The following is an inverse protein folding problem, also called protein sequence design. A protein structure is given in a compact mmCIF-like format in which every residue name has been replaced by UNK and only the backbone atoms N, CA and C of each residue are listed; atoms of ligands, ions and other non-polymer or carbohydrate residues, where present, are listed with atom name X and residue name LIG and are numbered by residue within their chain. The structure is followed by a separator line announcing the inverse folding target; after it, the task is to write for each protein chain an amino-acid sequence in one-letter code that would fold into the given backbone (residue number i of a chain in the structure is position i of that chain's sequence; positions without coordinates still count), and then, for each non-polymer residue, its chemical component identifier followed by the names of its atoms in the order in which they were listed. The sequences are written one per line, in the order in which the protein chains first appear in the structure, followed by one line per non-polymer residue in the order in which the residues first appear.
data_IF_564449238548
#
_entry.id   IF_564449238548
#
_cell.length_a   1.000
_cell.length_b   1.000
_cell.length_c   1.000
_cell.angle_alpha   90.00
_cell.angle_beta   90.00
_cell.angle_gamma   90.00
#
_symmetry.space_group_name_H-M   'P 1'
#
loop_
_entity.id
_entity.type
_entity.pdbx_description
1 polymer ?
#
# COMPACT_ATOMS: atom_id res chain seq x y z
N UNK A 1 10.91 -13.40 -2.30
CA UNK A 1 11.51 -12.68 -1.36
C UNK A 1 10.79 -11.55 -1.59
N UNK A 2 10.50 -10.66 -0.23
CA UNK A 2 9.40 -9.75 0.04
C UNK A 2 10.14 -8.25 0.14
N UNK A 3 10.19 -7.45 -0.60
CA UNK A 3 11.31 -6.12 -0.61
C UNK A 3 10.61 -4.99 0.00
N UNK A 4 10.71 -4.05 0.94
CA UNK A 4 9.88 -2.99 1.13
C UNK A 4 10.27 -1.44 0.13
N UNK A 5 9.36 -1.53 -0.30
CA UNK A 5 9.58 -0.04 -1.20
C UNK A 5 9.87 1.11 -0.57
N UNK A 6 10.79 2.12 -0.04
CA UNK A 6 11.18 2.55 0.65
C UNK A 6 11.16 4.33 -0.28
N UNK A 7 10.78 4.27 -1.49
CA UNK A 7 10.70 5.55 -2.57
C UNK A 7 9.68 4.96 -3.20
N UNK A 8 8.72 6.02 -3.64
CA UNK A 8 7.95 5.54 -4.83
C UNK A 8 8.37 4.85 -5.64
N UNK A 9 7.70 4.44 -6.91
CA UNK A 9 8.09 3.49 -7.95
C UNK A 9 7.20 4.34 -9.28
N UNK A 10 8.18 3.88 -10.12
CA UNK A 10 7.33 4.05 -11.72
C UNK A 10 6.93 2.96 -11.90
N UNK A 11 5.32 2.15 -12.24
CA UNK A 11 5.38 1.17 -12.80
C UNK A 11 5.31 1.33 -14.20
N UNK A 12 5.78 0.34 -15.27
CA UNK A 12 5.73 0.30 -16.62
C UNK A 12 4.22 0.56 -16.87
N UNK A 13 3.87 1.83 -17.60
CA UNK A 13 2.57 2.62 -18.21
C UNK A 13 2.43 3.76 -17.44
N UNK A 14 3.25 4.55 -17.15
CA UNK A 14 3.16 5.32 -16.41
C UNK A 14 2.68 5.94 -15.05
N UNK A 15 1.96 4.69 -14.48
CA UNK A 15 1.44 5.06 -12.94
C UNK A 15 2.47 5.12 -12.08
N UNK A 16 1.96 6.17 -10.95
CA UNK A 16 3.17 6.30 -9.79
C UNK A 16 1.99 4.46 -9.02
N UNK A 17 2.98 3.81 -8.34
CA UNK A 17 2.97 2.28 -7.31
C UNK A 17 1.84 3.11 -6.77
N UNK A 18 2.09 4.19 -5.61
CA UNK A 18 1.51 4.15 -4.52
C UNK A 18 0.36 5.18 -4.52
N UNK A 19 0.19 5.70 -5.67
CA UNK A 19 -1.12 6.32 -6.67
C UNK A 19 -1.70 4.75 -6.77
N UNK A 20 -1.32 3.79 -7.81
CA UNK A 20 -2.42 3.18 -8.12
C UNK A 20 -3.26 2.44 -7.23
N UNK A 21 -2.09 1.95 -5.77
CA UNK A 21 -2.63 1.19 -4.52
C UNK A 21 -3.90 1.65 -4.13
N UNK A 22 -3.67 3.06 -3.56
CA UNK A 22 -4.59 4.08 -3.23
C UNK A 22 -6.06 4.17 -3.80
N UNK A 23 -6.45 3.82 -5.12
CA UNK A 23 -7.48 3.63 -6.08
C UNK A 23 -8.41 2.26 -5.42
N UNK A 24 -7.44 1.27 -5.43
CA UNK A 24 -8.33 -0.24 -4.99
C UNK A 24 -8.76 0.08 -3.39
N UNK A 25 -10.04 -0.87 -3.65
CA UNK A 25 -10.58 -1.28 -2.25
C UNK A 25 -9.71 -1.60 -1.56
N UNK A 26 -10.28 -2.02 -0.10
CA UNK A 26 -9.29 -2.59 0.75
C UNK A 26 -9.52 -4.09 0.47
N UNK A 27 -9.00 -4.85 0.44
CA UNK A 27 -8.77 -6.31 0.33
C UNK A 27 -9.25 -6.57 1.70
N UNK A 28 -8.61 -6.20 3.22
CA UNK A 28 -8.74 -6.62 3.91
C UNK A 28 -8.57 -5.63 5.48
N UNK A 29 -8.43 -5.70 6.54
CA UNK A 29 -8.15 -4.71 7.74
C UNK A 29 -7.94 -5.48 8.85
N UNK A 30 -6.67 -4.79 8.95
CA UNK A 30 -6.20 -5.83 10.53
C UNK A 30 -6.06 -4.75 11.65
N UNK A 31 -6.49 -4.91 13.02
CA UNK A 31 -5.72 -4.53 14.07
C UNK A 31 -4.40 -4.78 14.21
N UNK A 32 -3.08 -4.13 14.42
CA UNK A 32 -2.22 -4.68 15.00
C UNK A 32 -1.66 -3.74 16.31
N UNK A 33 -1.02 -4.18 17.43
CA UNK A 33 -0.68 -3.79 18.77
C UNK A 33 0.98 -3.36 18.32
N UNK A 34 1.22 -1.81 18.04
CA UNK A 34 2.52 -0.99 17.99
C UNK A 34 3.24 -0.87 19.33
N UNK A 35 4.17 -1.77 19.89
CA UNK A 35 5.06 -1.24 21.36
C UNK A 35 5.21 -0.33 22.08
N UNK A 36 5.07 -0.35 22.84
CA UNK A 36 6.08 1.56 23.24
C UNK A 36 7.46 1.69 22.71
N UNK A 37 7.37 2.63 22.31
CA UNK A 37 8.76 3.25 22.24
C UNK A 37 9.55 4.82 23.19
N UNK A 38 10.50 4.92 23.31
CA UNK A 38 11.11 6.01 24.22
C UNK A 38 10.21 7.29 23.48
N UNK A 39 8.75 7.73 24.76
CA UNK A 39 8.16 9.18 24.19
C UNK A 39 7.16 8.76 23.97
N UNK A 40 6.49 7.32 23.25
CA UNK A 40 5.34 6.97 22.94
C UNK A 40 5.01 5.57 23.71
N UNK A 41 3.55 5.88 24.09
CA UNK A 41 2.97 4.84 24.79
C UNK A 41 2.79 3.89 23.71
N UNK A 42 2.01 2.69 23.98
CA UNK A 42 1.64 1.28 22.96
C UNK A 42 0.25 1.68 22.54
N UNK A 43 0.31 1.16 21.50
CA UNK A 43 -1.32 1.67 20.76
C UNK A 43 -1.59 0.92 20.33
N UNK A 44 -3.13 0.52 19.76
CA UNK A 44 -3.65 -0.05 18.30
C UNK A 44 -3.08 0.79 17.25
N UNK A 45 -3.30 0.06 16.14
CA UNK A 45 -2.92 0.87 14.59
C UNK A 45 -4.00 -0.30 14.02
N UNK A 46 -5.62 0.38 13.08
CA UNK A 46 -5.66 -0.09 12.17
C UNK A 46 -4.82 -0.30 10.93
N UNK A 47 -4.82 -1.14 10.18
CA UNK A 47 -4.26 -1.20 8.59
C UNK A 47 -5.21 -1.69 7.89
N UNK A 48 -5.34 -0.59 6.43
CA UNK A 48 -6.05 -1.03 5.47
C UNK A 48 -5.16 -2.05 4.32
N UNK A 49 -5.68 -2.84 3.92
CA UNK A 49 -4.65 -3.69 2.34
C UNK A 49 -5.21 -3.58 1.43
N UNK A 50 -4.51 -2.84 0.64
CA UNK A 50 -4.70 -3.12 -0.69
C UNK A 50 -3.55 -3.90 -1.37
N UNK A 51 -3.55 -4.80 -2.64
CA UNK A 51 -2.69 -4.97 -3.38
C UNK A 51 -3.32 -5.30 -4.77
N UNK A 52 -2.61 -5.25 -5.84
CA UNK A 52 -2.14 -5.58 -7.07
C UNK A 52 -1.44 -5.94 -7.85
N UNK A 53 -1.43 -6.86 -8.75
CA UNK A 53 -0.68 -7.12 -9.70
C UNK A 53 -0.03 -6.18 -10.53
N UNK A 54 1.12 -5.99 -10.73
CA UNK A 54 1.95 -4.65 -11.41
C UNK A 54 1.61 -4.66 -12.99
N UNK A 55 1.38 -5.80 -13.33
CA UNK A 55 1.37 -5.93 -14.77
C UNK A 55 0.22 -6.32 -14.75
N UNK A 56 -1.22 -6.06 -14.00
CA UNK A 56 -2.74 -5.96 -14.36
C UNK A 56 -2.82 -4.72 -15.48
N UNK A 57 -2.96 -4.98 -16.50
CA UNK A 57 -3.53 -4.12 -17.36
C UNK A 57 -5.06 -3.15 -17.61
N UNK A 58 -5.69 -3.79 -16.77
CA UNK A 58 -6.96 -2.90 -16.16
C UNK A 58 -6.57 -2.09 -15.13
N UNK A 59 -5.55 -1.99 -14.49
CA UNK A 59 -5.54 -1.04 -13.25
C UNK A 59 -4.36 0.06 -14.13
N UNK A 60 -3.91 0.02 -15.56
CA UNK A 60 -2.87 0.72 -16.12
C UNK A 60 -3.75 1.72 -17.02
N UNK A 61 -5.22 1.57 -17.44
CA UNK A 61 -6.11 2.12 -18.33
C UNK A 61 -7.35 3.36 -17.58
N UNK A 62 -7.10 3.25 -16.49
CA UNK A 62 -7.80 4.68 -15.43
C UNK A 62 -7.37 5.97 -15.58
N UNK A 63 -6.91 5.75 -16.28
CA UNK A 63 -6.64 7.33 -16.77
C UNK A 63 -6.40 7.35 -18.77
N UNK A 64 -7.54 7.99 -18.87
CA UNK A 64 -7.91 8.64 -20.09
C UNK A 64 -8.64 9.78 -19.51
#
# INVERSE_FOLDING_TARGET
MLIRANRERKIEGGGCSWCILKTLEPADTYTITVPREKRKEAREATIEHEWCKANDKNLLNTRN
#
